data_IF_320201924133
#
_entry.id   IF_320201924133
#
_cell.length_a   1.000
_cell.length_b   1.000
_cell.length_c   1.000
_cell.angle_alpha   90.00
_cell.angle_beta   90.00
_cell.angle_gamma   90.00
#
_symmetry.space_group_name_H-M   'P 1'
#
loop_
_entity.id
_entity.type
_entity.pdbx_description
1 polymer ?
#
# COMPACT_ATOMS: atom_id res chain seq x y z
N UNK A 1 7.11 11.56 -10.46
CA UNK A 1 7.27 9.92 -10.92
C UNK A 1 6.75 9.16 -11.56
N UNK A 2 6.38 8.74 -13.14
CA UNK A 2 5.57 8.18 -13.28
C UNK A 2 5.61 6.80 -13.07
N UNK A 3 4.54 5.63 -13.31
CA UNK A 3 4.84 4.00 -13.44
C UNK A 3 3.83 3.57 -14.48
N UNK A 4 3.97 3.56 -15.94
CA UNK A 4 3.11 3.18 -16.77
C UNK A 4 1.65 3.46 -16.67
N UNK A 5 1.83 4.71 -17.02
CA UNK A 5 0.72 5.70 -16.95
C UNK A 5 -0.29 6.25 -15.52
N UNK A 6 0.69 6.10 -14.28
CA UNK A 6 0.45 6.37 -13.03
C UNK A 6 1.39 7.41 -12.66
N UNK A 7 0.80 8.28 -11.80
CA UNK A 7 1.96 9.24 -11.29
C UNK A 7 2.04 8.84 -9.36
N UNK A 8 3.15 8.54 -9.32
CA UNK A 8 3.26 7.97 -7.57
C UNK A 8 3.21 9.94 -7.16
N UNK A 9 2.27 9.39 -5.97
CA UNK A 9 1.74 10.75 -5.08
C UNK A 9 2.03 10.08 -3.57
N UNK A 10 2.55 9.04 -3.54
CA UNK A 10 3.14 9.01 -2.31
C UNK A 10 3.30 7.37 -1.71
N UNK A 11 3.84 7.53 -0.43
CA UNK A 11 3.93 5.85 0.18
C UNK A 11 3.31 5.76 1.07
N UNK A 12 2.84 4.63 1.75
CA UNK A 12 2.62 4.61 3.12
C UNK A 12 2.94 3.29 3.74
N UNK A 13 3.67 3.50 4.95
CA UNK A 13 4.65 2.32 5.78
C UNK A 13 3.77 2.29 6.83
N UNK A 14 3.48 0.92 6.73
CA UNK A 14 2.99 0.21 8.13
C UNK A 14 4.06 -0.85 9.00
N UNK A 15 4.08 -0.41 9.94
CA UNK A 15 4.87 -1.31 10.93
C UNK A 15 4.21 -2.59 11.19
N UNK A 16 5.39 -3.80 11.02
CA UNK A 16 4.33 -5.15 11.29
C UNK A 16 5.38 -5.98 12.19
N UNK A 17 6.23 -5.31 12.48
CA UNK A 17 7.45 -6.24 13.82
C UNK A 17 6.94 -7.53 14.42
N UNK A 18 5.08 -7.16 15.09
CA UNK A 18 4.89 -7.98 15.96
C UNK A 18 3.46 -8.13 15.66
N UNK A 19 3.18 -8.65 14.17
CA UNK A 19 2.42 -8.85 13.74
C UNK A 19 2.53 -10.46 13.19
N UNK A 20 0.97 -11.07 12.98
CA UNK A 20 1.80 -12.63 12.23
C UNK A 20 0.58 -12.15 11.07
N UNK A 21 0.79 -13.32 10.24
CA UNK A 21 0.49 -13.38 9.06
C UNK A 21 -0.51 -13.08 8.64
N UNK A 22 -1.92 -13.60 9.87
CA UNK A 22 -3.27 -13.10 9.39
C UNK A 22 -3.60 -11.86 10.08
N UNK A 23 -3.09 -11.38 10.58
CA UNK A 23 -2.98 -10.00 11.15
C UNK A 23 -2.45 -8.48 10.13
N UNK A 24 -1.55 -9.11 9.29
CA UNK A 24 -0.99 -8.48 7.84
C UNK A 24 -1.77 -8.30 6.77
N UNK A 25 -2.39 -9.83 6.97
CA UNK A 25 -3.22 -9.86 5.88
C UNK A 25 -4.29 -9.31 5.98
N UNK A 26 -5.07 -8.87 7.03
CA UNK A 26 -6.21 -8.43 7.50
C UNK A 26 -5.88 -6.39 7.14
N UNK A 27 -4.65 -6.22 7.77
CA UNK A 27 -4.54 -4.88 8.15
C UNK A 27 -4.39 -4.11 5.97
N UNK A 28 -3.72 -5.01 5.41
CA UNK A 28 -3.24 -5.01 3.89
C UNK A 28 -4.79 -4.71 3.39
N UNK A 29 -5.60 -5.51 3.50
CA UNK A 29 -6.69 -5.42 2.74
C UNK A 29 -7.73 -4.52 3.26
N UNK A 30 -7.84 -3.88 4.72
CA UNK A 30 -7.88 -2.78 4.99
C UNK A 30 -7.43 -1.76 4.11
N UNK A 31 -6.27 -1.73 4.20
CA UNK A 31 -5.82 -0.39 3.49
C UNK A 31 -6.06 -0.36 2.32
N UNK A 32 -6.03 -1.48 1.14
CA UNK A 32 -6.32 -1.68 0.04
C UNK A 32 -7.79 -1.23 -0.08
N UNK A 33 -9.01 -1.38 0.66
CA UNK A 33 -10.56 -1.45 0.80
C UNK A 33 -10.12 0.95 1.17
N UNK A 34 -9.84 0.97 2.17
CA UNK A 34 -9.38 2.40 2.20
C UNK A 34 -9.18 2.94 0.78
N UNK A 35 -8.36 2.73 0.63
CA UNK A 35 -7.39 3.54 -0.36
C UNK A 35 -8.34 3.66 -2.01
N UNK A 36 -8.71 2.62 -1.97
CA UNK A 36 -10.30 2.35 -3.41
C UNK A 36 -11.29 3.06 -3.09
N UNK A 37 -11.57 3.25 -1.64
CA UNK A 37 -12.95 3.98 -1.67
C UNK A 37 -12.35 5.30 -1.96
N UNK A 38 -11.50 5.89 -1.51
CA UNK A 38 -10.55 7.51 -1.85
C UNK A 38 -10.32 7.52 -3.28
N UNK A 39 -10.42 6.51 -4.14
CA UNK A 39 -10.09 6.56 -5.55
C UNK A 39 -8.75 6.75 -5.95
N UNK A 40 -7.56 6.05 -4.72
CA UNK A 40 -6.51 6.17 -4.46
C UNK A 40 -6.19 4.74 -4.86
N UNK A 41 -4.92 4.73 -6.46
CA UNK A 41 -4.47 3.66 -7.07
C UNK A 41 -2.82 3.04 -5.95
N UNK A 42 -3.34 1.88 -5.72
CA UNK A 42 -2.14 1.31 -5.38
C UNK A 42 -1.06 0.40 -6.44
N UNK A 43 0.16 0.86 -6.73
CA UNK A 43 0.72 0.67 -7.72
C UNK A 43 2.04 -0.27 -7.54
N UNK A 44 2.52 -0.45 -6.23
CA UNK A 44 2.90 -1.82 -5.83
C UNK A 44 2.65 -1.64 -4.66
N UNK A 45 3.34 -3.13 -3.78
CA UNK A 45 3.05 -3.03 -2.64
C UNK A 45 4.20 -4.02 -2.45
N UNK A 46 5.43 -3.67 -1.11
CA UNK A 46 6.28 -4.68 -0.64
C UNK A 46 6.07 -4.91 0.70
N UNK A 47 7.03 -5.78 1.12
CA UNK A 47 6.94 -6.57 2.09
C UNK A 47 8.71 -6.77 2.75
N UNK A 48 9.17 -5.92 3.84
CA UNK A 48 10.39 -5.67 3.71
C UNK A 48 10.61 -6.32 5.65
N UNK A 49 11.57 -6.94 5.74
CA UNK A 49 11.43 -7.56 7.30
C UNK A 49 10.62 -6.82 8.19
N UNK A 50 10.21 -5.63 8.58
CA UNK A 50 9.72 -5.30 9.72
C UNK A 50 8.65 -4.36 9.24
N UNK A 51 8.68 -4.17 7.64
CA UNK A 51 7.19 -2.74 7.43
C UNK A 51 6.41 -3.59 6.12
N UNK A 52 5.24 -3.04 5.55
CA UNK A 52 4.58 -2.83 4.73
C UNK A 52 4.30 -2.03 4.17
N UNK A 53 4.91 -1.83 2.59
CA UNK A 53 4.87 -0.78 1.72
C UNK A 53 4.43 -0.81 0.80
N UNK A 54 3.63 0.88 0.97
CA UNK A 54 2.23 0.54 -0.65
C UNK A 54 3.10 1.79 -1.45
N UNK A 55 2.99 1.80 -2.51
CA UNK A 55 3.36 2.90 -3.21
C UNK A 55 2.08 2.93 -3.68
N UNK A 56 1.23 4.34 -3.48
CA UNK A 56 0.18 5.04 -4.34
C UNK A 56 0.43 6.31 -4.99
N UNK A 57 -0.44 6.26 -6.00
CA UNK A 57 -0.67 7.16 -6.72
C UNK A 57 -1.97 7.53 -7.58
N UNK A 58 -2.06 8.33 -9.02
CA UNK A 58 -3.26 8.56 -9.26
C UNK A 58 -2.94 8.12 -10.55
N UNK A 59 -3.70 7.62 -11.30
CA UNK A 59 -3.65 7.65 -12.51
C UNK A 59 -4.34 8.89 -13.61
N UNK A 60 -3.08 8.71 -14.50
CA UNK A 60 -2.94 10.38 -15.77
C UNK A 60 -3.96 10.28 -16.08
#
# INVERSE_FOLDING_TARGET
MEMEGHVISGVKVINIVEENAASIEKMANKMITDLHNKNIKILDLQITGDNLILVIGEKE
#
